data_IF_213009979720
#
_entry.id   IF_213009979720
#
_cell.length_a   1.000
_cell.length_b   1.000
_cell.length_c   1.000
_cell.angle_alpha   90.00
_cell.angle_beta   90.00
_cell.angle_gamma   90.00
#
_symmetry.space_group_name_H-M   'P 1'
#
loop_
_entity.id
_entity.type
_entity.pdbx_description
1 polymer ?
#
# COMPACT_ATOMS: atom_id res chain seq x y z
N UNK A 1 -13.40 -4.74 -15.43
CA UNK A 1 -12.50 -4.88 -14.77
C UNK A 1 -10.83 -4.76 -15.54
N UNK A 2 -10.10 -4.00 -15.48
CA UNK A 2 -8.56 -4.53 -16.01
C UNK A 2 -7.92 -5.33 -15.74
N UNK A 3 -6.68 -6.12 -16.85
CA UNK A 3 -6.26 -7.41 -16.58
C UNK A 3 -5.27 -7.42 -15.29
N UNK A 4 -4.70 -6.22 -15.06
CA UNK A 4 -3.86 -5.74 -13.64
C UNK A 4 -5.02 -6.19 -12.34
N UNK A 5 -5.77 -5.84 -12.12
CA UNK A 5 -6.98 -5.84 -11.52
C UNK A 5 -7.59 -7.38 -11.58
N UNK A 6 -7.83 -8.07 -12.41
CA UNK A 6 -7.95 -9.39 -12.34
C UNK A 6 -6.71 -10.42 -11.87
N UNK A 7 -5.94 -10.05 -12.48
CA UNK A 7 -4.45 -11.27 -12.14
C UNK A 7 -4.13 -10.39 -10.92
N UNK A 8 -4.60 -8.95 -10.00
CA UNK A 8 -4.45 -8.99 -8.34
C UNK A 8 -5.21 -9.87 -7.61
N UNK A 9 -6.42 -9.72 -7.70
CA UNK A 9 -7.14 -10.34 -7.06
C UNK A 9 -7.22 -11.72 -7.02
N UNK A 10 -6.61 -12.50 -8.36
CA UNK A 10 -6.37 -13.63 -8.56
C UNK A 10 -5.11 -13.82 -7.83
N UNK A 11 -3.95 -13.47 -7.50
CA UNK A 11 -2.71 -12.91 -7.10
C UNK A 11 -3.03 -13.12 -5.61
N UNK A 12 -4.20 -12.57 -5.04
CA UNK A 12 -4.32 -12.40 -3.82
C UNK A 12 -5.64 -13.51 -3.07
N UNK A 13 -5.95 -14.13 -3.97
CA UNK A 13 -7.24 -15.29 -3.24
C UNK A 13 -8.54 -14.35 -3.35
N UNK A 14 -8.96 -13.58 -3.70
CA UNK A 14 -9.85 -12.38 -3.46
C UNK A 14 -10.95 -12.55 -4.44
N UNK A 15 -12.02 -12.69 -4.06
CA UNK A 15 -13.36 -12.94 -5.08
C UNK A 15 -14.41 -12.00 -4.63
N UNK A 16 -13.95 -10.86 -4.17
CA UNK A 16 -14.92 -9.73 -3.91
C UNK A 16 -15.25 -8.89 -5.13
N UNK A 17 -16.33 -7.84 -4.66
CA UNK A 17 -16.38 -6.94 -6.00
C UNK A 17 -16.26 -6.22 -5.64
N UNK A 18 -15.22 -5.24 -6.37
CA UNK A 18 -14.44 -4.07 -5.62
C UNK A 18 -15.57 -2.85 -6.30
N UNK A 19 -15.18 -2.18 -5.11
CA UNK A 19 -15.83 -1.18 -4.43
C UNK A 19 -15.39 0.08 -4.00
N UNK A 20 -15.90 1.45 -3.81
CA UNK A 20 -14.84 2.79 -3.27
C UNK A 20 -15.43 2.39 -1.66
N UNK A 21 -15.44 1.10 -0.94
CA UNK A 21 -15.97 1.34 0.50
C UNK A 21 -14.43 0.85 1.60
N UNK A 22 -14.89 1.17 2.72
CA UNK A 22 -14.11 0.61 3.46
C UNK A 22 -13.91 -0.68 3.61
N UNK A 23 -15.05 -1.43 3.54
CA UNK A 23 -15.04 -3.15 3.08
C UNK A 23 -13.86 -3.63 2.64
N UNK A 24 -13.91 -3.16 1.17
CA UNK A 24 -13.25 -3.52 -0.25
C UNK A 24 -11.47 -2.96 0.44
N UNK A 25 -11.32 -2.05 0.97
CA UNK A 25 -9.87 -1.39 0.87
C UNK A 25 -9.50 -2.53 2.62
N UNK A 26 -10.14 -3.18 3.44
CA UNK A 26 -9.94 -3.78 4.64
C UNK A 26 -9.70 -5.31 3.51
N UNK A 27 -10.45 -5.81 3.46
CA UNK A 27 -10.25 -7.31 2.81
C UNK A 27 -8.90 -7.38 1.43
N UNK A 28 -9.04 -6.20 0.43
CA UNK A 28 -8.02 -6.29 0.13
C UNK A 28 -6.54 -5.88 0.92
N UNK A 29 -6.04 -4.70 1.55
CA UNK A 29 -5.43 -5.22 2.68
C UNK A 29 -4.92 -6.66 3.36
N UNK A 30 -5.75 -6.72 3.68
CA UNK A 30 -5.82 -8.19 4.87
C UNK A 30 -5.03 -9.46 3.57
N UNK A 31 -5.84 -9.26 2.53
CA UNK A 31 -5.59 -10.27 1.50
C UNK A 31 -4.23 -9.84 1.26
N UNK A 32 -3.58 -9.06 0.64
CA UNK A 32 -2.61 -8.26 0.29
C UNK A 32 -1.34 -8.95 1.37
N UNK A 33 -1.27 -8.46 2.31
CA UNK A 33 -0.36 -8.98 3.31
C UNK A 33 -0.14 -10.48 3.68
N UNK A 34 -1.52 -10.83 3.28
CA UNK A 34 -1.57 -12.43 3.79
C UNK A 34 -0.95 -13.30 2.34
N UNK A 35 -0.83 -12.91 1.29
CA UNK A 35 -0.31 -13.31 -0.40
C UNK A 35 0.51 -12.90 -0.66
N UNK A 36 0.95 -11.88 -0.67
CA UNK A 36 2.40 -11.42 -0.99
C UNK A 36 3.28 -10.67 0.54
N UNK A 37 4.00 -11.87 0.17
CA UNK A 37 5.04 -11.97 1.48
C UNK A 37 6.19 -10.48 1.53
N UNK A 38 7.06 -10.43 2.97
CA UNK A 38 7.60 -8.84 2.99
C UNK A 38 9.17 -9.71 2.64
N UNK A 39 9.87 -9.31 1.47
CA UNK A 39 11.27 -10.00 1.28
C UNK A 39 12.08 -8.88 0.52
N UNK A 40 13.32 -8.99 1.02
CA UNK A 40 14.24 -7.62 0.86
C UNK A 40 15.59 -8.52 -0.22
N UNK A 41 15.40 -9.66 -0.91
CA UNK A 41 15.87 -10.60 -1.43
C UNK A 41 17.15 -9.61 -2.54
N UNK A 42 16.25 -9.22 -3.44
CA UNK A 42 16.93 -8.11 -4.42
C UNK A 42 17.93 -6.71 -4.00
N UNK A 43 17.81 -6.57 -2.79
CA UNK A 43 18.77 -5.46 -2.26
C UNK A 43 20.16 -6.46 -1.64
N UNK A 44 20.12 -8.11 -1.06
CA UNK A 44 21.07 -8.78 -1.22
C UNK A 44 22.05 -9.14 -2.43
N UNK A 45 20.73 -9.79 -2.76
CA UNK A 45 21.83 -9.81 -4.27
C UNK A 45 21.61 -8.52 -5.53
N UNK A 46 22.65 -7.87 -5.67
CA UNK A 46 23.12 -6.56 -6.10
C UNK A 46 21.97 -6.69 -7.25
N UNK A 47 20.89 -6.38 -7.58
CA UNK A 47 19.67 -5.90 -8.36
C UNK A 47 19.32 -4.98 -8.21
N UNK A 48 19.13 -4.18 -9.46
CA UNK A 48 18.23 -2.80 -9.56
C UNK A 48 16.72 -3.00 -8.83
N UNK A 49 16.57 -2.60 -8.19
CA UNK A 49 14.64 -2.31 -8.02
C UNK A 49 13.83 -1.00 -8.87
N UNK A 50 13.35 -1.27 -9.30
CA UNK A 50 12.25 -0.59 -10.28
C UNK A 50 10.78 -0.17 -10.02
N UNK A 51 10.19 0.99 -9.53
CA UNK A 51 8.91 0.98 -9.00
C UNK A 51 7.75 1.37 -9.35
N UNK A 52 8.17 0.68 -11.09
CA UNK A 52 7.32 1.61 -12.19
C UNK A 52 6.03 0.38 -12.12
N UNK A 53 4.47 0.72 -12.26
CA UNK A 53 3.68 0.11 -12.34
C UNK A 53 3.72 -1.67 -13.17
N UNK A 54 4.84 -1.69 -14.15
CA UNK A 54 4.70 -2.94 -15.09
C UNK A 54 5.67 -3.76 -14.40
N UNK A 55 7.13 -3.60 -13.97
CA UNK A 55 7.92 -4.26 -13.03
C UNK A 55 7.46 -4.54 -11.93
N UNK A 56 6.45 -3.66 -11.21
CA UNK A 56 5.98 -4.30 -9.60
C UNK A 56 4.69 -5.21 -10.34
N UNK A 57 3.87 -5.28 -11.32
CA UNK A 57 3.37 -6.18 -11.84
C UNK A 57 3.63 -7.83 -11.81
N UNK A 58 4.96 -7.48 -12.94
CA UNK A 58 5.69 -8.80 -13.09
C UNK A 58 6.57 -9.56 -12.32
N UNK A 59 6.97 -8.47 -11.05
CA UNK A 59 7.68 -9.24 -9.74
C UNK A 59 6.60 -9.82 -8.95
N UNK A 60 5.97 -9.59 -8.52
CA UNK A 60 4.93 -9.56 -7.58
C UNK A 60 3.94 -10.41 -8.15
N UNK A 61 3.01 -10.03 -9.15
CA UNK A 61 1.95 -10.74 -9.48
C UNK A 61 2.35 -11.72 -10.22
N UNK A 62 3.27 -12.25 -11.44
CA UNK A 62 3.37 -13.02 -12.25
C UNK A 62 4.55 -13.71 -11.94
N UNK A 63 5.74 -13.20 -11.53
CA UNK A 63 6.50 -13.87 -11.00
C UNK A 63 6.35 -14.48 -9.60
N UNK A 64 5.32 -14.15 -8.86
CA UNK A 64 4.98 -14.50 -7.74
C UNK A 64 5.79 -14.22 -6.58
N UNK A 65 6.76 -13.41 -6.99
CA UNK A 65 7.58 -12.67 -5.65
C UNK A 65 6.95 -12.29 -4.25
N UNK A 66 7.62 -11.92 -3.45
CA UNK A 66 7.47 -10.66 -2.40
C UNK A 66 8.66 -9.24 -2.60
N UNK A 67 8.04 -8.27 -1.92
CA UNK A 67 8.98 -7.26 -2.37
C UNK A 67 8.58 -6.58 -0.35
N UNK A 68 9.50 -5.26 -0.58
CA UNK A 68 9.72 -4.61 0.39
C UNK A 68 8.78 -3.25 0.54
N UNK A 69 8.78 -2.34 1.31
CA UNK A 69 7.65 -1.94 1.66
C UNK A 69 6.93 -0.82 0.37
N UNK A 70 8.45 -0.21 -0.05
CA UNK A 70 8.00 0.22 -1.56
C UNK A 70 7.59 -0.01 -2.60
N UNK A 71 7.89 -1.10 -2.75
CA UNK A 71 7.45 -2.11 -3.82
C UNK A 71 5.67 -2.69 -3.90
N UNK A 72 5.55 -2.88 -2.60
CA UNK A 72 4.11 -3.39 -1.65
C UNK A 72 3.28 -1.94 -1.65
N UNK A 73 3.51 -1.37 -1.66
CA UNK A 73 2.68 -0.01 -1.07
C UNK A 73 2.56 0.21 -2.96
N UNK A 74 3.29 0.66 -3.56
CA UNK A 74 2.93 0.97 -5.12
C UNK A 74 2.04 -0.16 -5.94
N UNK A 75 2.23 -1.01 -5.98
CA UNK A 75 1.12 -1.86 -5.99
C UNK A 75 -0.45 -1.91 -5.53
N UNK A 76 -0.24 -2.26 -4.33
CA UNK A 76 -1.44 -1.55 -3.59
C UNK A 76 -2.27 -0.35 -3.96
N UNK A 77 -1.40 1.05 -4.25
CA UNK A 77 -1.39 1.98 -4.84
C UNK A 77 -2.26 1.84 -6.11
N UNK A 78 -1.55 1.49 -7.19
CA UNK A 78 -1.86 1.32 -8.36
C UNK A 78 -3.74 0.21 -8.22
N UNK A 79 -3.46 -0.72 -7.61
CA UNK A 79 -5.11 -1.30 -7.53
C UNK A 79 -5.74 -0.23 -6.54
N UNK A 80 -5.74 0.19 -5.61
CA UNK A 80 -6.79 1.45 -5.07
C UNK A 80 -6.73 2.45 -6.31
N UNK A 81 -6.14 2.49 -6.90
CA UNK A 81 -6.22 4.07 -8.11
C UNK A 81 -6.78 2.91 -9.31
N UNK A 82 -6.61 2.02 -9.65
CA UNK A 82 -7.65 1.41 -10.77
C UNK A 82 -8.73 0.66 -10.16
N UNK A 83 -9.01 0.98 -8.93
CA UNK A 83 -11.06 1.09 -8.43
C UNK A 83 -11.59 2.02 -8.64
N UNK A 84 -10.65 3.15 -8.66
CA UNK A 84 -11.22 4.72 -8.24
C UNK A 84 -11.24 5.14 -6.52
N UNK A 85 -10.11 5.07 -5.88
CA UNK A 85 -9.70 5.39 -4.63
C UNK A 85 -8.99 6.24 -4.85
N UNK A 86 -9.71 7.71 -4.15
CA UNK A 86 -8.10 9.03 -3.69
C UNK A 86 -7.27 8.55 -3.30
N UNK A 87 -6.10 7.85 -3.44
CA UNK A 87 -4.99 7.80 -2.78
C UNK A 87 -3.42 8.13 -3.84
N UNK A 88 -2.75 8.41 -2.96
CA UNK A 88 -1.23 8.96 -3.39
C UNK A 88 -0.10 8.17 -2.57
N UNK A 89 0.67 7.35 -2.81
CA UNK A 89 1.61 7.63 -1.81
C UNK A 89 2.36 9.10 -1.74
N UNK A 90 2.98 8.76 -0.38
CA UNK A 90 3.73 10.03 0.18
C UNK A 90 4.86 9.53 1.29
N UNK A 91 6.03 10.11 1.29
CA UNK A 91 6.90 10.25 1.95
C UNK A 91 6.76 9.80 3.47
N UNK A 92 6.43 9.18 3.67
CA UNK A 92 6.88 8.66 5.69
C UNK A 92 5.38 8.64 5.81
N UNK A 93 4.07 9.01 5.29
CA UNK A 93 3.20 8.57 5.78
C UNK A 93 1.72 8.75 4.91
N UNK A 94 1.10 7.64 4.80
CA UNK A 94 -0.47 7.54 3.93
C UNK A 94 -1.11 9.11 4.36
N UNK A 95 -1.42 9.80 3.10
CA UNK A 95 -2.40 11.09 3.48
C UNK A 95 -3.82 10.64 3.13
N UNK A 96 -4.97 10.32 3.64
CA UNK A 96 -6.37 10.63 3.90
C UNK A 96 -7.35 11.46 3.05
N UNK A 97 -7.81 11.48 2.29
CA UNK A 97 -9.41 11.78 2.43
C UNK A 97 -10.35 11.19 3.02
N UNK A 98 -10.04 10.44 3.64
CA UNK A 98 -10.83 9.62 4.77
C UNK A 98 -10.11 8.90 8.03
N UNK A 99 -10.06 9.65 8.39
CA UNK A 99 -9.63 10.66 9.62
C UNK A 99 -10.33 9.32 11.12
N UNK A 100 -11.34 8.59 10.42
CA UNK A 100 -12.04 7.77 11.05
C UNK A 100 -11.60 6.49 10.87
N UNK A 101 -10.92 6.00 10.32
CA UNK A 101 -10.85 4.43 9.42
C UNK A 101 -9.55 3.73 10.40
N UNK A 102 -8.04 4.82 10.45
CA UNK A 102 -6.82 4.15 10.87
C UNK A 102 -6.90 3.99 12.35
N UNK A 103 -8.06 3.85 12.94
CA UNK A 103 -8.01 3.59 14.63
C UNK A 103 -7.76 2.24 15.16
N UNK A 104 -7.71 0.89 14.30
CA UNK A 104 -8.55 -0.34 14.44
C UNK A 104 -7.62 -1.60 13.66
N UNK A 105 -6.74 -0.96 13.07
CA UNK A 105 -5.83 -2.15 12.17
C UNK A 105 -4.33 -1.47 12.64
N UNK A 106 -3.16 -2.35 13.26
CA UNK A 106 -2.24 -1.80 13.48
C UNK A 106 -1.31 -2.89 12.08
N UNK A 107 -0.54 -1.72 11.16
CA UNK A 107 0.45 -2.43 10.24
C UNK A 107 2.02 -2.41 11.14
N UNK A 108 2.23 -3.85 10.72
CA UNK A 108 3.97 -4.06 11.45
C UNK A 108 5.04 -4.49 10.15
N UNK A 109 5.25 -2.69 10.17
CA UNK A 109 6.15 -2.63 8.76
C UNK A 109 7.05 -1.53 8.56
N UNK A 110 8.00 -1.00 9.55
CA UNK A 110 8.69 0.14 9.13
C UNK A 110 7.50 1.66 9.84
N UNK A 111 8.29 1.71 11.18
CA UNK A 111 7.24 2.78 11.60
C UNK A 111 6.48 3.99 11.78
N UNK A 112 5.07 2.84 12.62
CA UNK A 112 3.76 3.43 12.35
C UNK A 112 3.79 4.01 13.83
N UNK A 113 4.27 4.90 14.65
CA UNK A 113 4.57 5.68 15.64
C UNK A 113 3.42 6.58 16.00
N UNK A 114 2.06 6.27 15.62
CA UNK A 114 1.23 7.37 15.98
C UNK A 114 0.72 8.13 17.12
N UNK A 115 1.79 9.55 16.97
CA UNK A 115 1.29 10.42 18.29
C UNK A 115 -0.03 11.15 17.66
N UNK A 116 -0.79 10.78 18.76
CA UNK A 116 -2.11 11.32 18.49
C UNK A 116 -2.39 12.65 19.11
N UNK A 117 -2.24 13.42 18.70
CA UNK A 117 -3.68 15.05 19.25
C UNK A 117 -4.60 15.59 18.88
N UNK A 118 -5.47 15.76 19.31
CA UNK A 118 -6.30 17.56 18.98
C UNK A 118 -6.56 18.29 19.16
N UNK A 119 -6.32 19.09 18.04
CA UNK A 119 -6.56 20.60 18.30
C UNK A 119 -5.88 20.87 17.32
N UNK A 120 -6.45 21.59 16.44
CA UNK A 120 -5.89 22.83 15.24
C UNK A 120 -5.92 24.35 16.29
N UNK A 121 -5.63 25.20 15.88
CA UNK A 121 -4.80 25.64 14.55
C UNK A 121 -3.54 26.88 15.10
N UNK A 122 -2.48 26.34 14.30
CA UNK A 122 -1.65 27.73 14.38
C UNK A 122 -0.72 27.80 13.39
N UNK A 123 0.00 28.50 12.34
CA UNK A 123 0.85 29.14 12.01
C UNK A 123 1.86 29.43 12.86
N UNK A 124 3.40 28.90 12.79
CA UNK A 124 4.62 29.81 13.16
C UNK A 124 5.89 28.75 12.35
N UNK A 125 6.65 29.67 12.05
CA UNK A 125 7.75 29.38 11.63
C UNK A 125 9.09 28.03 11.81
N UNK A 126 9.86 28.15 10.50
CA UNK A 126 11.20 26.83 11.08
C UNK A 126 12.00 26.52 12.46
N UNK A 127 12.19 25.75 12.70
CA UNK A 127 13.26 25.75 13.06
C UNK A 127 13.97 24.17 12.81
N UNK A 128 15.31 23.53 12.84
CA UNK A 128 15.78 22.67 13.28
C UNK A 128 16.53 22.73 14.00
N UNK A 129 16.96 21.59 15.29
CA UNK A 129 18.57 21.36 15.40
C UNK A 129 18.79 19.81 14.28
#
# INVERSE_FOLDING_TARGET
>A
MSPFLSAYFSRLGWTGTPDVSLHTLRELHIHHNGAIPFENLDVLLPREIHLDDRTLEEKLIHGRRGGYCFEQNGLLERALREIGFPCAAFWGAWCWPIRRICRRVPIGCCWWRWRGNAGLPTLVSAARP
#
